data_IF_364207341733
#
_entry.id   IF_364207341733
#
_cell.length_a   1.000
_cell.length_b   1.000
_cell.length_c   1.000
_cell.angle_alpha   90.00
_cell.angle_beta   90.00
_cell.angle_gamma   90.00
#
_symmetry.space_group_name_H-M   'P 1'
#
loop_
_entity.id
_entity.type
_entity.pdbx_description
1 polymer ?
#
# COMPACT_ATOMS: atom_id res chain seq x y z
N UNK A 1 27.84 -0.73 20.32
CA UNK A 1 26.98 -1.31 20.73
C UNK A 1 26.95 -2.36 21.68
N UNK A 2 26.94 -2.32 23.13
CA UNK A 2 26.79 -3.97 23.67
C UNK A 2 25.14 -4.84 23.49
N UNK A 3 25.09 -4.84 22.41
CA UNK A 3 24.14 -6.03 21.43
C UNK A 3 23.93 -7.49 22.01
N UNK A 4 23.22 -7.77 22.88
CA UNK A 4 23.53 -8.70 23.40
C UNK A 4 23.63 -10.30 22.58
N UNK A 5 23.29 -10.92 22.76
CA UNK A 5 23.79 -12.41 22.13
C UNK A 5 21.94 -12.78 21.14
N UNK A 6 21.25 -13.27 22.10
CA UNK A 6 19.98 -13.43 21.70
C UNK A 6 19.40 -12.49 20.49
N UNK A 7 19.61 -11.30 21.07
CA UNK A 7 18.96 -9.93 19.98
C UNK A 7 19.97 -10.09 18.82
N UNK A 8 21.46 -9.83 18.82
CA UNK A 8 21.88 -10.50 17.71
C UNK A 8 21.64 -11.90 16.87
N UNK A 9 21.24 -12.98 17.53
CA UNK A 9 20.27 -13.55 16.35
C UNK A 9 18.94 -13.31 16.23
N UNK A 10 18.11 -12.67 16.96
CA UNK A 10 16.97 -12.17 16.61
C UNK A 10 16.94 -11.82 14.89
N UNK A 11 17.51 -10.36 15.42
CA UNK A 11 17.87 -9.75 14.27
C UNK A 11 18.38 -10.26 12.91
N UNK A 12 19.41 -10.97 13.24
CA UNK A 12 20.06 -11.73 11.94
C UNK A 12 19.17 -12.48 11.42
N UNK A 13 18.25 -13.46 12.48
CA UNK A 13 17.22 -14.18 11.37
C UNK A 13 16.49 -13.26 10.98
N UNK A 14 15.61 -12.16 11.71
CA UNK A 14 14.88 -11.33 10.86
C UNK A 14 14.92 -10.93 9.42
N UNK A 15 16.27 -10.13 9.37
CA UNK A 15 17.32 -9.78 8.38
C UNK A 15 16.96 -10.70 6.90
N UNK A 16 17.56 -11.95 7.75
CA UNK A 16 17.95 -13.12 6.55
C UNK A 16 16.73 -13.55 6.11
N UNK A 17 15.20 -13.42 6.93
CA UNK A 17 13.90 -13.68 6.00
C UNK A 17 13.46 -12.85 5.07
N UNK A 18 14.41 -11.43 5.45
CA UNK A 18 13.81 -10.34 4.85
C UNK A 18 14.45 -9.92 3.50
N UNK A 19 15.62 -10.52 3.50
CA UNK A 19 16.97 -10.53 2.21
C UNK A 19 16.02 -11.63 1.24
N UNK A 20 15.89 -13.14 1.82
CA UNK A 20 15.23 -14.35 1.45
C UNK A 20 13.93 -13.75 0.24
N UNK A 21 13.25 -13.03 0.98
CA UNK A 21 12.00 -12.32 0.32
C UNK A 21 12.50 -11.54 -0.99
N UNK A 22 12.92 -10.44 -0.78
CA UNK A 22 14.39 -9.51 -1.56
C UNK A 22 14.69 -10.06 -2.64
N UNK A 23 15.32 -11.40 -2.56
CA UNK A 23 15.74 -12.74 -3.75
C UNK A 23 14.53 -13.30 -4.61
N UNK A 24 13.84 -13.55 -3.11
CA UNK A 24 12.57 -14.14 -4.32
C UNK A 24 11.38 -13.27 -5.06
N UNK A 25 11.80 -12.04 -4.78
CA UNK A 25 10.63 -11.20 -6.24
C UNK A 25 11.80 -11.00 -7.26
N UNK A 26 13.11 -11.27 -7.49
CA UNK A 26 14.05 -11.32 -8.69
C UNK A 26 13.74 -9.70 -9.68
N UNK A 27 14.25 -8.95 -9.23
CA UNK A 27 13.99 -7.64 -9.29
C UNK A 27 14.98 -6.94 -10.10
N UNK A 28 15.46 -7.86 -11.76
CA UNK A 28 16.57 -7.44 -12.57
C UNK A 28 17.43 -6.86 -12.38
N UNK A 29 18.05 -6.65 -10.65
CA UNK A 29 19.39 -6.21 -10.62
C UNK A 29 19.19 -4.91 -9.24
N UNK A 30 17.67 -4.58 -9.40
CA UNK A 30 17.27 -3.54 -8.18
C UNK A 30 17.80 -4.12 -7.06
N UNK A 31 17.29 -5.57 -6.65
CA UNK A 31 17.60 -6.33 -5.46
C UNK A 31 19.37 -5.75 -4.98
N UNK A 32 20.18 -5.35 -5.91
CA UNK A 32 21.66 -5.51 -5.55
C UNK A 32 21.22 -3.61 -4.33
N UNK A 33 20.71 -2.54 -4.75
CA UNK A 33 20.27 -1.30 -3.75
C UNK A 33 19.35 -1.68 -2.77
N UNK A 34 18.18 -2.94 -3.49
CA UNK A 34 17.04 -2.91 -2.21
C UNK A 34 17.84 -3.50 -1.13
N UNK A 35 18.76 -4.58 -1.22
CA UNK A 35 19.13 -5.33 0.06
C UNK A 35 20.12 -4.59 1.15
N UNK A 36 20.97 -3.69 0.65
CA UNK A 36 21.72 -2.94 1.45
C UNK A 36 21.41 -2.06 1.81
N UNK A 37 20.07 -0.96 1.40
CA UNK A 37 19.77 -0.29 1.74
C UNK A 37 18.25 -0.62 2.83
N UNK A 38 17.61 -1.52 2.62
CA UNK A 38 16.39 -1.88 3.36
C UNK A 38 17.09 -2.75 4.54
N UNK A 39 18.21 -3.59 4.51
CA UNK A 39 18.91 -4.25 5.30
C UNK A 39 19.36 -2.94 6.48
N UNK A 40 20.02 -2.25 5.86
CA UNK A 40 20.65 -1.20 6.69
C UNK A 40 19.83 -0.67 7.49
N UNK A 41 18.33 0.10 6.97
CA UNK A 41 17.12 0.91 7.87
C UNK A 41 17.17 -0.14 8.95
N UNK A 42 16.41 -1.88 8.46
CA UNK A 42 16.45 -2.56 9.15
C UNK A 42 17.02 -2.60 10.54
N UNK A 43 18.06 -2.76 10.00
CA UNK A 43 19.28 -2.87 11.14
C UNK A 43 19.01 -2.05 12.28
N UNK A 44 18.93 -0.63 12.01
CA UNK A 44 19.22 0.55 12.59
C UNK A 44 17.82 0.26 13.40
N UNK A 45 16.69 0.13 13.12
CA UNK A 45 15.19 0.09 13.71
C UNK A 45 15.43 -1.23 14.97
N UNK A 46 16.17 -2.32 14.64
CA UNK A 46 15.74 -3.21 15.71
C UNK A 46 16.72 -2.94 16.36
N UNK A 47 18.04 -2.95 16.09
CA UNK A 47 19.41 -2.29 17.19
C UNK A 47 19.11 -1.63 18.49
N UNK A 48 18.10 -1.14 18.97
CA UNK A 48 17.23 -0.38 20.07
C UNK A 48 16.53 -1.11 20.99
N UNK A 49 16.09 -2.37 20.12
CA UNK A 49 15.05 -3.03 20.93
C UNK A 49 15.54 -4.60 21.29
N UNK A 50 14.63 -4.68 22.21
CA UNK A 50 14.65 -5.50 23.53
C UNK A 50 14.15 -7.26 22.89
N UNK A 51 14.12 -8.15 23.58
CA UNK A 51 14.01 -9.69 23.58
C UNK A 51 12.63 -9.49 23.27
N UNK A 52 11.80 -9.31 23.72
CA UNK A 52 10.22 -9.28 23.38
C UNK A 52 9.50 -8.74 22.21
N UNK A 53 10.21 -7.40 21.75
CA UNK A 53 9.61 -6.80 20.79
C UNK A 53 10.15 -7.40 19.31
N UNK A 54 11.58 -7.68 19.28
CA UNK A 54 12.54 -8.50 18.51
C UNK A 54 11.81 -10.02 18.08
N UNK A 55 11.27 -10.42 19.24
CA UNK A 55 10.48 -11.95 19.37
C UNK A 55 9.08 -11.72 18.56
N UNK A 56 8.28 -10.54 18.66
CA UNK A 56 7.19 -10.06 18.24
C UNK A 56 7.35 -9.79 16.26
N UNK A 57 8.30 -9.45 16.30
CA UNK A 57 8.97 -9.20 15.06
C UNK A 57 8.90 -10.18 14.00
N UNK A 58 9.64 -11.17 14.94
CA UNK A 58 10.09 -12.56 14.29
C UNK A 58 8.68 -12.94 13.70
N UNK A 59 7.47 -13.68 14.56
CA UNK A 59 6.12 -14.14 14.71
C UNK A 59 6.02 -13.27 13.64
N UNK A 60 5.37 -11.91 13.79
CA UNK A 60 4.95 -11.07 12.53
C UNK A 60 5.53 -11.19 11.34
N UNK A 61 6.78 -11.56 11.07
CA UNK A 61 7.19 -11.78 9.59
C UNK A 61 6.69 -13.28 9.32
N UNK A 62 7.03 -14.18 10.21
CA UNK A 62 6.45 -15.64 9.68
C UNK A 62 5.31 -16.12 9.64
N UNK A 63 4.27 -14.90 10.16
CA UNK A 63 2.63 -15.23 9.92
C UNK A 63 2.55 -14.11 8.27
N UNK A 64 2.92 -13.42 8.01
CA UNK A 64 2.92 -12.46 6.98
C UNK A 64 3.58 -13.22 6.24
N UNK A 65 4.27 -13.52 5.70
CA UNK A 65 5.28 -14.89 4.61
C UNK A 65 4.18 -16.14 4.91
N UNK A 66 4.33 -16.95 5.51
CA UNK A 66 3.21 -17.81 5.68
C UNK A 66 1.42 -17.77 5.25
N UNK A 67 1.18 -16.70 5.39
CA UNK A 67 -0.35 -15.77 4.77
C UNK A 67 -0.19 -15.83 3.79
N UNK A 68 1.04 -14.76 3.02
CA UNK A 68 1.01 -14.64 1.32
C UNK A 68 1.47 -15.99 0.75
N UNK A 69 2.53 -16.77 1.19
CA UNK A 69 2.34 -17.77 0.38
C UNK A 69 1.35 -18.70 0.23
N UNK A 70 0.52 -18.59 1.10
CA UNK A 70 -0.94 -19.63 1.13
C UNK A 70 -1.60 -18.85 0.35
N UNK A 71 -1.82 -17.40 0.36
CA UNK A 71 -2.53 -16.95 -0.60
C UNK A 71 -2.17 -16.89 -1.84
N UNK A 72 -0.90 -17.14 -2.46
CA UNK A 72 -0.49 -16.79 -3.72
C UNK A 72 -1.10 -17.33 -4.87
N UNK A 73 -2.10 -18.74 -5.14
CA UNK A 73 -2.58 -19.24 -5.77
C UNK A 73 -3.99 -18.90 -5.90
N UNK A 74 -4.64 -17.57 -4.60
CA UNK A 74 -5.70 -16.50 -5.00
C UNK A 74 -5.99 -15.55 -5.26
N UNK A 75 -4.68 -14.69 -6.11
CA UNK A 75 -4.34 -13.62 -7.03
C UNK A 75 -4.47 -13.66 -7.83
N UNK A 76 -3.94 -12.82 -8.73
CA UNK A 76 -3.77 -12.71 -10.11
C UNK A 76 -2.49 -11.76 -10.15
N UNK A 77 -1.83 -11.54 -9.10
CA UNK A 77 -0.39 -10.82 -9.12
C UNK A 77 0.59 -12.25 -9.19
N UNK A 78 1.78 -12.04 -9.77
CA UNK A 78 3.06 -12.89 -10.01
C UNK A 78 3.49 -13.50 -8.53
N UNK A 79 3.71 -14.42 -8.75
CA UNK A 79 4.74 -14.89 -7.21
C UNK A 79 5.64 -13.44 -6.89
N UNK A 80 6.68 -12.96 -7.44
CA UNK A 80 7.42 -11.87 -7.39
C UNK A 80 6.31 -10.46 -6.86
N UNK A 81 5.04 -10.39 -7.43
CA UNK A 81 4.36 -9.15 -6.36
C UNK A 81 3.82 -9.69 -5.54
N UNK A 82 3.49 -10.91 -5.29
CA UNK A 82 3.01 -11.19 -3.97
C UNK A 82 3.90 -11.04 -2.92
N UNK A 83 5.08 -11.43 -2.96
CA UNK A 83 5.83 -11.59 -1.92
C UNK A 83 6.15 -9.98 -2.07
N UNK A 84 6.67 -8.91 -2.83
CA UNK A 84 6.66 -7.83 -3.19
C UNK A 84 5.40 -6.77 -2.08
N UNK A 85 4.16 -7.12 -2.50
CA UNK A 85 3.44 -6.61 -1.44
C UNK A 85 3.37 -7.27 -0.16
N UNK A 86 3.66 -8.38 0.34
CA UNK A 86 4.33 -8.62 2.02
C UNK A 86 5.34 -7.68 2.44
N UNK A 87 6.75 -7.98 1.67
CA UNK A 87 7.91 -6.97 1.58
C UNK A 87 7.55 -5.50 1.57
N UNK A 88 6.47 -5.47 1.17
CA UNK A 88 5.89 -4.25 1.35
C UNK A 88 5.35 -3.32 2.75
N UNK A 89 4.38 -4.22 2.75
CA UNK A 89 3.39 -4.16 4.28
C UNK A 89 4.36 -4.65 5.41
N UNK A 90 5.19 -4.95 5.46
CA UNK A 90 6.19 -5.38 6.09
C UNK A 90 7.09 -4.27 6.38
N UNK A 91 7.35 -3.39 5.62
CA UNK A 91 8.41 -2.18 5.77
C UNK A 91 7.30 -1.09 6.24
N UNK A 92 6.31 -0.91 5.88
CA UNK A 92 5.36 0.06 6.09
C UNK A 92 4.91 0.02 8.00
N UNK A 93 4.89 -1.06 8.28
CA UNK A 93 4.48 -1.41 10.03
C UNK A 93 6.01 -1.31 10.58
N UNK A 94 6.81 -1.70 10.04
CA UNK A 94 8.66 -1.41 11.14
C UNK A 94 8.95 0.33 10.58
N UNK A 95 8.40 0.85 9.59
CA UNK A 95 9.29 2.21 9.52
C UNK A 95 8.15 3.26 10.54
N UNK A 96 6.94 2.71 10.28
CA UNK A 96 6.00 3.37 10.90
C UNK A 96 5.32 2.48 12.83
N UNK A 97 3.72 2.53 12.06
CA UNK A 97 3.46 1.42 13.52
C UNK A 97 2.40 0.61 12.79
N UNK A 98 1.72 -0.31 13.99
CA UNK A 98 0.52 -0.94 12.97
C UNK A 98 -0.69 -0.27 12.33
N UNK A 99 -0.93 0.83 12.64
CA UNK A 99 -1.69 1.58 11.91
C UNK A 99 -1.25 1.84 10.63
N UNK A 100 -0.34 2.43 10.53
CA UNK A 100 0.17 2.26 8.83
C UNK A 100 -0.34 0.84 8.01
N UNK A 101 0.11 -0.13 8.56
CA UNK A 101 0.03 -1.24 7.61
C UNK A 101 -1.70 -1.64 7.65
N UNK A 102 -2.38 -1.04 8.49
CA UNK A 102 -3.62 -2.05 7.90
C UNK A 102 -3.99 -1.50 6.60
N UNK A 103 -4.48 0.01 5.93
CA UNK A 103 -4.66 0.24 4.85
C UNK A 103 -3.49 -0.70 3.17
N UNK A 104 -2.74 -1.14 3.11
CA UNK A 104 -2.00 -1.93 2.22
C UNK A 104 -2.45 -3.43 2.63
N UNK A 105 -2.60 -4.30 4.22
CA UNK A 105 -3.25 -5.21 4.03
C UNK A 105 -4.80 -5.43 3.31
N UNK A 106 -5.55 -3.85 4.14
CA UNK A 106 -7.20 -4.23 3.14
C UNK A 106 -6.83 -4.13 1.96
N UNK A 107 -5.88 -3.61 0.99
CA UNK A 107 -5.92 -3.27 -0.44
C UNK A 107 -5.44 -4.94 -0.94
N UNK A 108 -4.39 -5.29 -0.16
CA UNK A 108 -3.61 -7.04 -0.93
C UNK A 108 -5.11 -7.98 -0.90
N UNK A 109 -5.90 -7.71 0.12
CA UNK A 109 -7.21 -8.87 0.74
C UNK A 109 -8.65 -8.12 -0.32
N UNK A 110 -8.64 -6.81 -0.14
CA UNK A 110 -9.67 -6.38 -1.21
C UNK A 110 -9.91 -6.57 -2.83
N UNK A 111 -8.31 -6.44 -2.98
CA UNK A 111 -7.84 -6.47 -4.15
C UNK A 111 -8.18 -8.14 -4.83
N UNK A 112 -7.85 -8.88 -4.36
CA UNK A 112 -8.08 -10.69 -4.46
C UNK A 112 -9.43 -10.75 -4.05
N UNK A 113 -10.18 -10.56 -3.38
CA UNK A 113 -11.68 -11.34 -3.21
C UNK A 113 -12.63 -10.44 -3.33
N UNK A 114 -12.41 -9.04 -3.68
CA UNK A 114 -13.81 -8.82 -4.38
C UNK A 114 -13.34 -7.95 -6.19
N UNK A 115 -12.42 -8.26 -6.23
CA UNK A 115 -12.36 -7.60 -8.23
C UNK A 115 -12.63 -9.35 -8.99
N UNK A 116 -13.84 -9.31 -9.59
CA UNK A 116 -14.09 -10.28 -10.38
C UNK A 116 -13.37 -10.46 -11.58
N UNK A 117 -11.83 -11.21 -11.04
CA UNK A 117 -11.24 -11.62 -12.21
C UNK A 117 -11.49 -12.55 -12.79
N UNK A 118 -12.19 -12.66 -14.03
CA UNK A 118 -13.04 -13.78 -15.32
C UNK A 118 -11.89 -14.18 -15.53
N UNK A 119 -12.03 -16.33 -15.70
CA UNK A 119 -11.06 -17.01 -15.96
C UNK A 119 -9.68 -16.66 -17.30
N UNK A 120 -10.63 -15.42 -18.04
CA UNK A 120 -9.42 -14.99 -19.38
C UNK A 120 -8.45 -14.31 -18.55
N UNK A 121 -8.59 -14.11 -18.17
CA UNK A 121 -7.52 -13.41 -17.32
C UNK A 121 -6.42 -13.52 -15.68
N UNK A 122 -6.91 -15.09 -16.00
CA UNK A 122 -5.94 -15.94 -15.43
C UNK A 122 -4.07 -16.58 -15.41
N UNK A 123 -3.82 -15.31 -16.31
CA UNK A 123 -2.22 -14.92 -16.76
C UNK A 123 -1.68 -14.19 -15.18
N UNK A 124 -1.00 -14.45 -15.00
CA UNK A 124 -0.49 -13.40 -14.24
C UNK A 124 0.61 -12.63 -14.62
N UNK A 125 -0.51 -11.56 -15.24
CA UNK A 125 -0.09 -10.13 -15.79
C UNK A 125 0.39 -9.12 -14.77
N UNK A 126 -0.12 -9.16 -13.53
CA UNK A 126 0.05 -7.95 -12.65
C UNK A 126 1.42 -8.18 -12.10
N UNK A 127 2.68 -7.40 -12.46
CA UNK A 127 3.82 -7.30 -12.07
C UNK A 127 4.17 -6.46 -10.93
N UNK A 128 5.67 -7.32 -10.35
CA UNK A 128 5.84 -6.06 -9.34
C UNK A 128 6.22 -4.55 -9.38
N UNK A 129 5.61 -3.98 -10.92
CA UNK A 129 5.79 -2.89 -11.08
C UNK A 129 4.62 -1.74 -11.33
N UNK A 130 3.53 -2.85 -10.83
CA UNK A 130 2.01 -2.37 -10.41
C UNK A 130 2.28 -2.43 -8.97
N UNK A 131 2.85 -2.83 -7.96
CA UNK A 131 2.84 -3.36 -6.54
C UNK A 131 4.17 -1.82 -6.24
N UNK A 132 5.19 -1.65 -6.45
CA UNK A 132 5.91 -0.33 -6.76
C UNK A 132 5.54 0.30 -6.84
N UNK A 133 4.40 1.44 -8.11
CA UNK A 133 3.57 2.15 -8.40
C UNK A 133 2.46 2.31 -6.61
N UNK A 134 1.67 1.57 -6.88
CA UNK A 134 1.22 1.81 -5.77
C UNK A 134 1.86 2.09 -4.13
N UNK A 135 2.68 1.23 -3.81
CA UNK A 135 3.89 1.66 -2.72
C UNK A 135 4.58 2.86 -2.76
N UNK A 136 4.95 2.96 -3.72
CA UNK A 136 5.45 4.64 -3.88
C UNK A 136 5.09 5.35 -2.97
N UNK A 137 3.13 5.68 -3.70
CA UNK A 137 2.77 6.60 -2.88
C UNK A 137 2.69 6.75 -1.38
N UNK A 138 3.19 5.21 -0.84
CA UNK A 138 2.65 4.89 0.31
C UNK A 138 4.13 5.36 1.01
N UNK A 139 5.42 4.76 0.72
CA UNK A 139 6.12 5.60 1.18
C UNK A 139 6.84 6.95 1.20
N UNK A 140 6.21 7.21 0.22
CA UNK A 140 5.88 9.24 0.04
C UNK A 140 6.05 9.38 0.93
N UNK A 141 4.34 9.30 1.31
CA UNK A 141 3.71 9.53 2.60
C UNK A 141 4.06 9.02 3.97
N UNK A 142 4.76 7.89 4.39
CA UNK A 142 5.17 7.72 5.38
C UNK A 142 6.76 8.04 5.80
N UNK A 143 7.19 8.42 4.89
CA UNK A 143 8.93 9.08 4.83
C UNK A 143 8.15 10.97 5.32
N UNK A 144 7.35 11.48 4.40
CA UNK A 144 7.30 12.59 4.73
C UNK A 144 6.47 13.15 6.27
N UNK A 145 6.07 11.60 6.42
CA UNK A 145 5.43 11.13 8.19
C UNK A 145 6.82 11.50 9.35
N UNK A 146 7.60 10.80 8.75
CA UNK A 146 8.92 11.05 9.59
C UNK A 146 9.51 12.40 9.74
N UNK A 147 9.08 13.64 8.25
CA UNK A 147 9.99 14.89 8.61
C UNK A 147 9.01 15.63 8.94
N UNK A 148 7.91 15.96 8.78
CA UNK A 148 6.76 16.47 8.97
C UNK A 148 5.87 16.16 9.94
N UNK A 149 5.64 15.05 10.83
CA UNK A 149 4.86 14.26 11.57
C UNK A 149 3.91 13.73 11.53
N UNK A 150 3.85 12.66 11.88
CA UNK A 150 2.85 11.60 11.76
C UNK A 150 1.36 11.52 11.45
N UNK A 151 0.81 12.48 12.37
CA UNK A 151 -0.67 13.11 12.72
C UNK A 151 -0.86 13.52 11.32
N UNK A 152 0.15 14.52 10.72
CA UNK A 152 -0.08 15.32 9.26
C UNK A 152 -0.23 14.08 8.64
N UNK A 153 0.51 13.31 8.27
CA UNK A 153 0.91 12.65 6.68
C UNK A 153 -0.33 11.02 7.06
N UNK A 154 -0.79 10.35 7.95
CA UNK A 154 -1.33 9.35 8.37
C UNK A 154 -2.80 9.59 7.65
N UNK A 155 -3.53 10.94 7.43
CA UNK A 155 -4.87 10.88 6.73
C UNK A 155 -4.53 10.93 5.07
N UNK A 156 -3.52 11.87 4.39
CA UNK A 156 -3.17 11.79 2.68
C UNK A 156 -2.53 10.52 2.57
N UNK A 157 -1.86 9.66 3.79
CA UNK A 157 -1.61 7.88 2.91
C UNK A 157 -2.81 7.29 2.73
N UNK A 158 -3.72 6.88 4.49
CA UNK A 158 -4.95 6.76 4.26
C UNK A 158 -5.93 6.81 2.75
N UNK A 159 -6.42 7.93 2.83
CA UNK A 159 -6.92 8.54 1.72
C UNK A 159 -6.50 8.04 -0.14
N UNK A 160 -4.76 8.49 -0.22
CA UNK A 160 -4.28 7.47 -0.96
C UNK A 160 -4.28 6.09 -1.31
N UNK A 161 -4.56 5.11 -0.27
CA UNK A 161 -4.70 3.92 -0.46
C UNK A 161 -5.97 3.34 -0.90
N UNK A 162 -7.30 4.48 -0.26
CA UNK A 162 -8.66 4.31 -0.35
C UNK A 162 -8.79 4.88 -2.08
N UNK A 163 -7.66 5.65 -2.67
CA UNK A 163 -8.09 6.14 -3.98
C UNK A 163 -7.42 5.02 -4.99
N UNK A 164 -6.30 4.43 -4.17
CA UNK A 164 -5.60 3.47 -5.22
C UNK A 164 -6.79 2.09 -5.60
N UNK A 165 -7.60 1.59 -4.41
CA UNK A 165 -8.17 0.64 -4.43
C UNK A 165 -9.42 1.09 -5.08
N UNK A 166 -9.96 2.32 -5.43
CA UNK A 166 -10.99 2.20 -6.19
C UNK A 166 -10.74 2.49 -7.44
N UNK A 167 -9.48 2.82 -7.69
CA UNK A 167 -8.95 2.78 -9.06
C UNK A 167 -8.85 1.58 -9.24
N UNK A 168 -8.47 0.80 -8.98
CA UNK A 168 -7.97 -0.59 -9.35
C UNK A 168 -9.23 -1.24 -9.54
N UNK A 169 -10.27 -1.01 -9.26
CA UNK A 169 -11.72 -1.69 -9.17
C UNK A 169 -11.83 -0.92 -10.36
N UNK A 170 -11.55 0.57 -10.69
CA UNK A 170 -12.42 0.60 -12.31
C UNK A 170 -11.57 0.49 -13.27
N UNK A 171 -10.37 -0.10 -13.11
CA UNK A 171 -9.61 -1.17 -14.10
C UNK A 171 -9.89 -1.90 -14.44
N UNK A 172 -11.07 -2.88 -13.45
CA UNK A 172 -10.87 -4.23 -13.74
C UNK A 172 -11.91 -4.09 -14.78
N UNK A 173 -11.59 -4.90 -15.73
CA UNK A 173 -12.50 -5.09 -17.04
C UNK A 173 -13.99 -5.28 -17.89
N UNK A 174 -14.77 -5.56 -16.46
CA UNK A 174 -15.80 -6.51 -16.38
C UNK A 174 -16.92 -5.59 -16.88
N UNK A 175 -16.87 -4.26 -17.79
CA UNK A 175 -17.80 -3.66 -18.02
C UNK A 175 -17.03 -2.35 -18.87
N UNK A 176 -16.84 -3.00 -20.26
CA UNK A 176 -16.55 -2.62 -21.43
C UNK A 176 -18.19 -2.51 -22.26
N UNK A 177 -18.49 -0.70 -21.96
CA UNK A 177 -18.84 -0.06 -22.96
C UNK A 177 -17.87 1.06 -22.94
N UNK A 178 -18.28 1.84 -24.13
CA UNK A 178 -17.01 2.84 -24.58
C UNK A 178 -17.63 4.00 -23.86
N UNK A 179 -17.78 4.12 -22.73
CA UNK A 179 -18.63 5.09 -21.50
C UNK A 179 -18.03 5.06 -20.24
N UNK A 180 -17.48 5.81 -19.51
CA UNK A 180 -17.36 5.69 -17.67
C UNK A 180 -18.70 5.45 -17.74
N UNK A 181 -19.44 4.60 -17.01
CA UNK A 181 -20.38 3.87 -15.98
C UNK A 181 -20.23 5.01 -14.67
N UNK A 182 -20.62 5.71 -14.72
CA UNK A 182 -20.83 6.71 -13.78
C UNK A 182 -21.46 5.67 -12.13
N UNK A 183 -22.23 4.88 -12.49
CA UNK A 183 -22.55 4.13 -11.25
C UNK A 183 -21.38 3.66 -11.03
N UNK A 184 -20.95 2.64 -11.60
CA UNK A 184 -19.58 2.21 -11.12
C UNK A 184 -18.71 2.44 -10.64
N UNK A 185 -18.35 3.81 -11.05
CA UNK A 185 -17.11 4.67 -10.88
C UNK A 185 -17.70 4.96 -9.11
N UNK A 186 -18.69 5.24 -8.81
CA UNK A 186 -19.41 5.84 -7.61
C UNK A 186 -19.26 4.60 -6.67
N UNK A 187 -19.84 3.27 -6.79
CA UNK A 187 -19.68 1.82 -6.56
C UNK A 187 -17.77 1.84 -5.99
N UNK A 188 -17.17 1.81 -6.89
CA UNK A 188 -15.62 1.60 -6.98
C UNK A 188 -15.10 2.60 -5.70
N UNK A 189 -15.72 3.88 -6.03
CA UNK A 189 -15.35 5.16 -4.84
C UNK A 189 -15.73 4.23 -3.25
N UNK A 190 -17.11 4.46 -3.19
CA UNK A 190 -17.64 4.01 -1.84
C UNK A 190 -17.67 2.87 -1.19
N UNK A 191 -17.43 1.61 -2.14
CA UNK A 191 -16.33 0.55 -1.68
C UNK A 191 -14.39 0.77 -1.01
N UNK A 192 -13.93 1.61 -2.15
CA UNK A 192 -12.57 1.88 -1.37
C UNK A 192 -12.53 3.13 -0.23
N UNK A 193 -13.44 3.64 -0.18
CA UNK A 193 -14.22 4.63 1.41
C UNK A 193 -14.13 3.95 2.52
N UNK A 194 -15.27 2.93 2.10
CA UNK A 194 -15.91 2.25 3.43
C UNK A 194 -14.84 1.33 3.76
N UNK A 195 -13.95 0.48 2.82
CA UNK A 195 -13.28 -0.43 3.44
C UNK A 195 -11.95 0.12 4.04
N UNK A 196 -11.53 1.64 3.70
CA UNK A 196 -10.55 2.26 4.22
C UNK A 196 -10.66 3.05 4.98
N UNK A 197 -11.59 3.86 5.38
CA UNK A 197 -11.96 4.88 6.07
C UNK A 197 -12.71 4.19 7.12
N UNK A 198 -13.48 3.85 7.32
CA UNK A 198 -13.91 2.44 8.44
C UNK A 198 -13.14 2.43 9.83
N UNK A 199 -11.89 1.86 8.91
CA UNK A 199 -10.80 1.14 10.29
C UNK A 199 -10.14 2.49 10.58
N UNK A 200 -9.93 3.60 9.61
CA UNK A 200 -9.33 4.82 10.17
C UNK A 200 -10.25 5.42 11.27
N UNK A 201 -11.37 5.67 11.11
CA UNK A 201 -12.56 6.20 11.80
C UNK A 201 -12.36 4.89 13.36
N UNK A 202 -12.14 4.40 12.96
CA UNK A 202 -11.92 3.43 14.49
C UNK A 202 -10.36 3.59 15.25
N UNK A 203 -9.47 3.44 14.01
CA UNK A 203 -8.03 3.82 14.67
C UNK A 203 -8.24 5.26 15.40
N UNK A 204 -8.89 6.20 15.10
CA UNK A 204 -8.61 7.41 15.20
C UNK A 204 -9.92 7.94 16.52
N UNK A 205 -10.80 6.72 16.66
CA UNK A 205 -11.67 6.85 17.80
C UNK A 205 -13.24 7.64 17.63
N UNK A 206 -13.56 7.73 16.19
CA UNK A 206 -14.56 8.54 15.97
C UNK A 206 -14.89 10.28 16.23
N UNK A 207 -13.86 10.57 16.67
CA UNK A 207 -14.22 12.12 16.78
C UNK A 207 -14.65 12.96 15.56
N UNK A 208 -15.58 13.77 16.17
CA UNK A 208 -15.72 14.91 14.70
C UNK A 208 -14.59 15.18 13.65
N UNK A 209 -13.21 15.43 14.30
CA UNK A 209 -12.28 15.58 13.19
C UNK A 209 -12.25 14.72 12.64
N UNK A 210 -12.60 13.38 12.92
CA UNK A 210 -12.20 12.13 11.95
C UNK A 210 -13.23 11.84 10.63
N UNK A 211 -14.34 12.23 11.21
CA UNK A 211 -15.44 12.28 10.72
C UNK A 211 -15.18 13.30 9.56
N UNK A 212 -15.09 14.45 9.49
CA UNK A 212 -14.62 15.23 8.83
C UNK A 212 -13.55 14.83 7.78
N UNK A 213 -12.73 14.37 8.01
CA UNK A 213 -11.54 13.60 7.24
C UNK A 213 -12.12 12.22 6.61
N UNK A 214 -13.04 11.96 7.10
CA UNK A 214 -13.79 10.37 6.07
C UNK A 214 -14.40 11.20 5.24
N UNK A 215 -15.42 12.18 5.71
CA UNK A 215 -15.99 13.00 4.47
C UNK A 215 -15.60 13.93 3.39
N UNK A 216 -14.22 14.47 3.91
CA UNK A 216 -13.05 15.61 2.68
C UNK A 216 -12.84 13.77 1.78
N UNK A 217 -12.32 13.08 2.29
CA UNK A 217 -11.73 12.08 1.65
C UNK A 217 -12.89 11.43 0.48
N UNK A 218 -13.84 11.10 1.35
CA UNK A 218 -14.57 10.54 0.37
C UNK A 218 -15.08 12.29 -1.12
N UNK A 219 -15.07 13.58 -0.74
CA UNK A 219 -15.54 13.90 -2.01
C UNK A 219 -14.20 14.04 -2.91
N UNK A 220 -12.92 13.95 -2.45
CA UNK A 220 -11.25 13.82 -2.99
C UNK A 220 -11.89 12.87 -3.97
N UNK A 221 -11.95 11.48 -3.55
CA UNK A 221 -11.73 10.36 -3.97
C UNK A 221 -12.69 10.68 -5.27
N UNK A 222 -13.52 11.26 -5.21
CA UNK A 222 -14.62 11.61 -7.02
C UNK A 222 -13.57 11.87 -7.86
N UNK A 223 -13.53 13.51 -8.06
CA UNK A 223 -12.75 13.66 -8.92
C UNK A 223 -11.31 12.92 -9.52
N UNK A 224 -10.66 12.07 -8.23
CA UNK A 224 -9.42 11.44 -8.36
C UNK A 224 -9.90 10.30 -8.98
N UNK A 225 -11.15 9.30 -8.85
CA UNK A 225 -11.72 8.47 -10.05
C UNK A 225 -11.85 8.79 -10.97
N UNK A 226 -13.07 9.87 -11.56
CA UNK A 226 -13.18 10.58 -12.53
C UNK A 226 -12.28 11.22 -13.61
N UNK A 227 -10.97 11.45 -12.92
CA UNK A 227 -9.80 11.99 -13.48
C UNK A 227 -8.86 10.39 -14.33
N UNK A 228 -9.14 9.74 -13.50
CA UNK A 228 -7.95 8.25 -13.69
C UNK A 228 -9.46 7.36 -14.57
N UNK A 229 -10.42 7.90 -14.73
CA UNK A 229 -11.58 7.03 -15.83
C UNK A 229 -11.67 7.63 -17.09
N UNK A 230 -11.56 8.78 -17.19
CA UNK A 230 -10.93 9.68 -18.25
C UNK A 230 -9.94 9.40 -19.25
N UNK A 231 -9.01 9.26 -18.27
CA UNK A 231 -7.30 9.24 -19.01
C UNK A 231 -7.23 7.58 -19.24
N UNK A 232 -7.69 6.86 -18.43
CA UNK A 232 -7.45 5.32 -18.66
C UNK A 232 -8.02 5.24 -20.37
N UNK A 233 -9.31 5.75 -21.08
CA UNK A 233 -9.15 5.72 -22.50
C UNK A 233 -8.02 6.19 -23.53
N UNK A 234 -7.52 7.52 -22.88
CA UNK A 234 -6.68 7.74 -23.69
C UNK A 234 -5.12 7.00 -23.52
N UNK A 235 -4.99 6.43 -21.77
CA UNK A 235 -3.63 5.90 -21.85
C UNK A 235 -3.43 4.14 -22.13
N UNK A 236 -4.71 4.11 -23.09
CA UNK A 236 -4.57 2.61 -23.20
C UNK A 236 -3.76 1.85 -24.65
N UNK A 237 -2.80 2.95 -25.11
CA UNK A 237 -1.67 2.26 -25.85
C UNK A 237 0.01 2.57 -25.37
N UNK A 238 -0.26 3.19 -24.24
CA UNK A 238 1.26 3.67 -23.65
C UNK A 238 1.44 2.37 -22.93
N UNK A 239 3.11 2.10 -22.84
CA UNK A 239 3.74 1.07 -22.00
C UNK A 239 3.20 0.78 -20.41
N UNK A 240 2.85 -0.55 -20.16
CA UNK A 240 2.27 -0.63 -18.88
C UNK A 240 2.90 0.42 -17.61
N UNK A 241 3.59 0.54 -17.94
CA UNK A 241 5.33 1.01 -17.02
C UNK A 241 4.65 2.26 -16.57
N UNK A 242 4.22 3.35 -17.73
CA UNK A 242 4.28 4.66 -18.24
C UNK A 242 2.44 4.67 -17.26
N UNK A 243 1.78 3.89 -17.68
CA UNK A 243 0.34 3.71 -17.50
C UNK A 243 0.15 3.71 -15.61
N UNK A 244 0.87 2.55 -14.73
CA UNK A 244 1.22 2.58 -13.49
C UNK A 244 2.13 3.74 -12.96
N UNK A 245 3.25 4.38 -13.60
CA UNK A 245 3.54 5.88 -12.92
C UNK A 245 2.44 6.77 -12.82
N UNK A 246 1.50 6.86 -14.08
CA UNK A 246 0.43 8.04 -13.90
C UNK A 246 -0.84 7.91 -12.86
N UNK A 247 -0.95 6.45 -12.58
CA UNK A 247 -2.05 6.15 -11.54
C UNK A 247 -1.24 6.76 -10.40
N UNK A 248 -0.38 6.34 -9.85
CA UNK A 248 0.39 6.57 -8.62
C UNK A 248 0.35 8.56 -8.44
N UNK A 249 1.03 9.01 -9.65
CA UNK A 249 1.04 10.58 -9.63
C UNK A 249 -0.23 10.66 -9.29
N UNK A 250 -1.25 10.07 -10.15
CA UNK A 250 -2.84 10.98 -9.75
C UNK A 250 -3.50 10.67 -8.35
N UNK A 251 -3.03 9.95 -8.21
CA UNK A 251 -3.21 9.42 -6.21
C UNK A 251 -2.18 10.19 -5.52
N UNK A 252 -1.28 10.24 -5.43
CA UNK A 252 0.12 11.14 -4.71
C UNK A 252 -0.47 12.72 -4.73
N UNK A 253 -0.63 13.17 -6.25
CA UNK A 253 -1.04 14.39 -6.08
C UNK A 253 -3.31 14.53 -5.42
N UNK A 254 -3.32 13.90 -5.82
CA UNK A 254 -4.97 14.01 -5.34
C UNK A 254 -4.82 14.04 -3.62
N UNK A 255 -4.05 13.27 -3.23
CA UNK A 255 -3.79 12.88 -1.57
C UNK A 255 -3.08 14.20 -0.77
N UNK A 256 -2.34 14.43 -1.84
CA UNK A 256 -1.58 15.85 -0.97
C UNK A 256 -2.10 17.29 -1.15
N UNK A 257 -3.25 17.21 -2.09
CA UNK A 257 -4.42 18.33 -1.97
C UNK A 257 -5.06 18.54 -0.58
N UNK A 258 -4.87 17.28 -0.10
CA UNK A 258 -5.97 16.91 1.47
C UNK A 258 -5.06 18.00 2.65
N UNK A 259 -3.42 18.10 2.49
CA UNK A 259 -2.84 18.79 2.97
C UNK A 259 -3.06 19.55 3.13
N UNK A 260 -2.87 20.49 2.32
CA UNK A 260 -4.01 22.27 2.69
C UNK A 260 -4.99 22.29 3.66
N UNK A 261 -5.80 21.08 3.50
CA UNK A 261 -7.49 21.45 4.15
C UNK A 261 -7.27 20.89 5.54
N UNK A 262 -5.82 20.22 5.82
CA UNK A 262 -5.65 19.82 7.75
C UNK A 262 -5.04 21.09 7.48
N UNK A 263 -3.88 21.93 7.67
CA UNK A 263 -2.86 22.89 7.84
C UNK A 263 -3.96 24.39 8.00
N UNK A 264 -5.34 24.79 7.19
CA UNK A 264 -5.95 25.68 7.45
C UNK A 264 -6.82 25.21 7.96
N UNK A 265 -7.51 24.50 8.61
CA UNK A 265 -8.36 24.14 9.74
C UNK A 265 -7.92 23.66 10.91
N UNK A 266 -6.65 23.94 11.10
CA UNK A 266 -5.90 23.87 13.01
C UNK A 266 -4.72 25.39 12.62
N UNK A 267 -5.23 26.30 11.65
CA UNK A 267 -4.22 27.47 12.00
C UNK A 267 -4.93 28.54 12.75
#
# INVERSE_FOLDING_TARGET
TETGRAESLLIAVILGLQVMVLEAISWQGLDNVFIPIGGLIMLKLFLPMDIPSLSFRLILTLIVGILTLNWRHRTTLNDSAVLGSAWFGYLTWVLADWRWFIAPVILFFAYSLLCPWTQQYQERRHDMRAVLSIGSTGILWLLLGKIMGETLCFYPYTLAFAAHLAIIDIAVPRFHPQLPNWRFIGRSVVKGWVLIFVPFLWIQGWDGQAIAYAGEGFIIMGPIAIVFALLQGSCRNLDETWMWIGRSAIVALGSAISLNIWVMGHG
#
